data_IF_798185870668
#
_entry.id   IF_798185870668
#
_cell.length_a   1.000
_cell.length_b   1.000
_cell.length_c   1.000
_cell.angle_alpha   90.00
_cell.angle_beta   90.00
_cell.angle_gamma   90.00
#
_symmetry.space_group_name_H-M   'P 1'
#
loop_
_entity.id
_entity.type
_entity.pdbx_description
1 polymer ?
#
# COMPACT_ATOMS: atom_id res chain seq x y z
N UNK A 1 -81.63 54.89 16.61
CA UNK A 1 -80.94 54.43 17.33
C UNK A 1 -79.76 54.08 16.52
N UNK A 2 -78.81 54.04 17.31
CA UNK A 2 -76.88 54.53 16.33
C UNK A 2 -76.70 53.13 17.17
N UNK A 3 -75.91 52.51 16.22
CA UNK A 3 -74.98 51.99 16.38
C UNK A 3 -73.73 52.13 15.60
N UNK A 4 -72.31 52.21 16.90
CA UNK A 4 -71.48 52.62 16.77
C UNK A 4 -70.60 51.60 16.27
N UNK A 5 -70.00 51.62 14.99
CA UNK A 5 -68.62 50.25 14.40
C UNK A 5 -67.28 50.95 14.88
N UNK A 6 -66.44 50.43 15.46
CA UNK A 6 -65.51 50.13 16.21
C UNK A 6 -64.74 49.65 15.12
N UNK A 7 -63.63 50.31 15.27
CA UNK A 7 -62.38 50.16 14.33
C UNK A 7 -61.72 49.97 14.91
N UNK A 8 -61.32 48.21 14.97
CA UNK A 8 -60.04 48.01 15.79
C UNK A 8 -58.97 47.70 14.61
N UNK A 9 -57.70 48.73 15.17
CA UNK A 9 -56.40 48.67 14.07
C UNK A 9 -55.40 47.86 14.59
N UNK A 10 -54.99 46.96 14.09
CA UNK A 10 -54.50 45.65 14.43
C UNK A 10 -52.80 45.90 13.70
N UNK A 11 -51.88 46.39 15.07
CA UNK A 11 -50.96 46.52 14.85
C UNK A 11 -50.20 45.21 14.62
N UNK A 12 -50.02 44.99 13.31
CA UNK A 12 -48.81 43.90 12.65
C UNK A 12 -47.53 44.35 13.25
N UNK A 13 -46.96 43.28 13.79
CA UNK A 13 -45.52 44.10 14.87
C UNK A 13 -44.62 43.22 13.60
N UNK A 14 -44.05 44.16 12.59
CA UNK A 14 -42.86 43.66 11.52
C UNK A 14 -41.52 42.77 12.86
N UNK A 15 -41.34 42.08 13.08
CA UNK A 15 -40.64 40.96 13.78
C UNK A 15 -39.37 40.58 12.58
N UNK A 16 -38.56 42.28 11.90
CA UNK A 16 -37.71 41.74 11.17
C UNK A 16 -36.85 40.58 11.47
N UNK A 17 -36.64 39.34 11.40
CA UNK A 17 -35.70 38.26 11.87
C UNK A 17 -34.88 38.50 10.88
N UNK A 18 -33.69 39.30 11.38
CA UNK A 18 -32.29 40.12 10.95
C UNK A 18 -31.31 37.78 10.84
N UNK A 19 -31.61 37.69 9.71
CA UNK A 19 -30.79 36.22 9.78
C UNK A 19 -29.01 36.64 9.30
N UNK A 20 -28.57 36.24 10.45
CA UNK A 20 -27.12 37.23 10.13
C UNK A 20 -26.52 35.71 9.83
N UNK A 21 -26.29 35.62 8.21
CA UNK A 21 -25.45 34.52 8.06
C UNK A 21 -24.05 34.85 8.24
N UNK A 22 -23.56 33.95 9.55
CA UNK A 22 -21.98 33.83 9.68
C UNK A 22 -21.37 33.08 8.45
N UNK A 23 -21.01 33.60 7.11
CA UNK A 23 -20.18 33.55 6.08
C UNK A 23 -18.37 33.08 6.94
N UNK A 24 -18.70 32.18 7.64
CA UNK A 24 -16.94 31.42 8.20
C UNK A 24 -16.43 31.48 6.82
N UNK A 25 -15.75 32.40 6.05
CA UNK A 25 -14.40 31.90 4.97
C UNK A 25 -14.08 30.93 5.79
N UNK A 26 -13.98 29.86 4.99
CA UNK A 26 -12.66 28.94 5.44
C UNK A 26 -11.50 30.22 5.02
N UNK A 27 -10.60 30.06 5.85
CA UNK A 27 -9.46 31.23 5.63
C UNK A 27 -8.83 30.31 4.45
N UNK A 28 -8.25 30.47 3.71
CA UNK A 28 -7.57 29.71 2.52
C UNK A 28 -6.26 28.98 3.50
N UNK A 29 -5.90 27.87 3.05
CA UNK A 29 -4.78 27.11 3.45
C UNK A 29 -3.24 28.31 2.79
N UNK A 30 -2.27 28.46 3.72
CA UNK A 30 -1.10 28.86 3.06
C UNK A 30 -1.02 27.94 2.43
N UNK A 31 -0.06 28.68 1.43
CA UNK A 31 0.63 27.70 0.53
C UNK A 31 2.23 28.08 0.49
N UNK A 32 3.19 26.83 0.24
CA UNK A 32 4.46 27.16 -0.17
C UNK A 32 4.84 26.17 -1.22
N UNK A 33 5.08 27.17 -2.18
CA UNK A 33 5.37 26.52 -3.42
C UNK A 33 6.64 25.99 -3.64
N UNK A 34 6.73 25.22 -3.97
CA UNK A 34 8.97 24.74 -3.87
C UNK A 34 9.40 25.39 -5.04
N UNK A 35 9.35 26.46 -6.06
CA UNK A 35 9.45 27.37 -6.75
C UNK A 35 9.84 28.84 -5.60
N UNK A 36 8.93 28.86 -5.14
CA UNK A 36 8.88 30.36 -4.44
C UNK A 36 10.39 30.39 -3.64
N UNK A 37 10.77 28.85 -3.05
CA UNK A 37 12.05 28.41 -2.44
C UNK A 37 12.98 27.59 -3.16
N UNK A 38 13.16 28.12 -4.72
CA UNK A 38 14.11 28.32 -5.53
C UNK A 38 14.12 26.21 -6.94
N UNK A 39 13.56 26.13 -6.26
CA UNK A 39 13.24 24.62 -7.13
C UNK A 39 12.98 25.54 -8.53
N UNK A 40 13.84 25.05 -9.89
CA UNK A 40 13.58 25.18 -10.98
C UNK A 40 13.02 23.87 -12.26
N UNK A 41 11.66 23.80 -12.67
CA UNK A 41 11.50 22.52 -13.29
C UNK A 41 12.49 22.51 -14.89
N UNK A 42 12.68 21.69 -15.25
CA UNK A 42 13.37 21.11 -16.49
C UNK A 42 13.93 19.78 -16.13
N UNK A 43 14.13 18.85 -14.85
CA UNK A 43 14.18 18.03 -14.82
C UNK A 43 15.97 18.51 -14.86
N UNK A 44 16.84 19.02 -14.78
CA UNK A 44 18.22 18.72 -14.93
C UNK A 44 19.21 19.98 -13.83
N UNK A 45 18.81 20.42 -12.80
CA UNK A 45 19.28 20.96 -11.81
C UNK A 45 18.52 19.98 -10.29
N UNK A 46 19.26 19.95 -9.19
CA UNK A 46 18.88 19.34 -7.69
C UNK A 46 18.05 20.09 -7.51
N UNK A 47 16.39 20.16 -7.02
CA UNK A 47 15.51 20.71 -6.50
C UNK A 47 15.87 20.12 -5.01
N UNK A 48 16.68 19.74 -4.02
CA UNK A 48 16.16 18.49 -2.80
C UNK A 48 16.29 19.78 -2.13
N UNK A 49 16.99 20.82 -1.77
CA UNK A 49 17.34 22.01 -0.91
C UNK A 49 15.98 22.73 -0.75
N UNK A 50 15.07 23.12 -1.93
CA UNK A 50 14.28 23.86 -2.06
C UNK A 50 13.21 23.45 -1.88
N UNK A 51 12.66 22.37 -1.86
CA UNK A 51 11.64 20.94 -1.30
C UNK A 51 11.99 20.77 -0.04
N UNK A 52 12.73 20.69 1.06
CA UNK A 52 13.14 21.02 2.10
C UNK A 52 12.83 22.17 2.48
N UNK A 53 13.31 23.28 1.94
CA UNK A 53 12.86 24.75 2.68
C UNK A 53 11.55 24.61 2.22
N UNK A 54 10.73 24.14 1.36
CA UNK A 54 9.38 24.84 1.79
C UNK A 54 8.50 23.54 2.72
N UNK A 55 9.07 22.55 3.03
CA UNK A 55 8.51 21.68 3.85
C UNK A 55 8.74 22.57 4.93
N UNK A 56 9.91 23.19 5.74
CA UNK A 56 10.31 23.32 6.65
C UNK A 56 9.40 25.05 6.82
N UNK A 57 9.36 25.38 5.80
CA UNK A 57 7.76 26.33 6.13
C UNK A 57 6.69 26.25 6.10
N UNK A 58 6.36 25.42 5.76
CA UNK A 58 4.82 24.92 5.93
C UNK A 58 4.66 23.88 6.68
N UNK A 59 5.97 22.77 7.47
CA UNK A 59 5.44 22.09 8.95
C UNK A 59 5.57 22.68 10.00
N UNK A 60 6.46 24.39 9.77
CA UNK A 60 6.28 25.45 10.98
C UNK A 60 5.06 26.35 11.30
N UNK A 61 4.39 26.26 9.61
CA UNK A 61 3.00 26.60 9.92
C UNK A 61 2.07 26.66 11.03
N UNK A 62 1.50 26.87 11.75
CA UNK A 62 0.57 26.55 13.05
C UNK A 62 -1.22 26.98 12.43
N UNK A 63 -1.05 27.58 10.51
CA UNK A 63 -2.38 27.30 10.13
C UNK A 63 -2.71 25.98 10.09
N UNK A 64 -4.54 26.08 10.24
CA UNK A 64 -4.81 24.98 9.52
C UNK A 64 -4.71 24.15 8.15
N UNK A 65 -3.60 23.26 8.21
CA UNK A 65 -3.26 22.30 6.73
C UNK A 65 -3.07 22.85 5.79
N UNK A 66 -1.34 23.58 5.71
CA UNK A 66 -0.83 24.73 5.45
C UNK A 66 -0.27 23.47 4.15
N UNK A 67 -0.47 24.13 3.03
CA UNK A 67 0.04 23.03 1.55
C UNK A 67 1.32 23.33 0.98
N UNK A 68 2.33 22.48 1.02
CA UNK A 68 3.33 22.56 0.09
C UNK A 68 3.11 22.06 -1.06
N UNK A 69 3.26 22.93 -2.33
CA UNK A 69 3.28 22.71 -3.59
C UNK A 69 4.35 22.49 -4.70
N UNK A 70 3.76 21.73 -5.69
CA UNK A 70 4.99 21.07 -6.43
C UNK A 70 3.94 21.42 -7.74
N UNK A 71 4.08 22.76 -8.55
CA UNK A 71 3.58 23.18 -9.35
C UNK A 71 3.88 21.97 -10.73
N UNK A 72 2.85 22.58 -11.61
CA UNK A 72 2.88 21.46 -13.73
C UNK A 72 5.03 21.86 -13.13
N UNK A 73 5.29 20.27 -14.18
CA UNK A 73 6.40 20.77 -14.32
C UNK A 73 7.26 19.21 -13.76
N UNK A 74 8.22 19.29 -14.31
CA UNK A 74 9.39 18.27 -13.93
C UNK A 74 10.66 18.61 -12.95
N UNK A 75 10.87 18.07 -11.98
CA UNK A 75 11.82 18.44 -10.96
C UNK A 75 12.88 17.33 -10.90
N UNK A 76 13.88 17.76 -10.81
CA UNK A 76 15.08 16.86 -10.77
C UNK A 76 15.19 16.83 -8.93
N UNK A 77 15.18 15.70 -8.04
CA UNK A 77 15.13 15.96 -6.77
C UNK A 77 16.36 14.75 -6.25
N UNK A 78 17.48 15.21 -5.78
CA UNK A 78 18.27 14.64 -5.11
C UNK A 78 17.12 13.84 -3.77
N UNK A 79 18.17 13.23 -2.81
CA UNK A 79 17.72 12.63 -1.28
C UNK A 79 16.65 13.76 -0.82
N UNK A 80 15.32 13.51 0.12
CA UNK A 80 14.60 14.36 0.63
C UNK A 80 14.00 13.42 1.65
N UNK A 81 14.19 14.35 3.12
CA UNK A 81 13.96 13.73 3.83
C UNK A 81 13.01 14.90 5.11
N UNK A 82 11.58 15.06 5.28
CA UNK A 82 10.28 15.69 5.31
C UNK A 82 10.11 14.99 6.89
N UNK A 83 11.09 15.97 7.63
CA UNK A 83 11.08 15.67 9.14
C UNK A 83 9.41 16.26 10.27
N UNK A 84 8.79 15.61 11.03
CA UNK A 84 7.85 16.03 11.70
C UNK A 84 8.71 16.07 13.27
N UNK A 85 7.79 16.67 14.28
CA UNK A 85 6.43 16.91 14.23
C UNK A 85 6.05 18.18 13.18
N UNK A 86 5.07 18.39 12.80
CA UNK A 86 4.56 20.11 12.25
C UNK A 86 3.51 20.68 12.97
N UNK A 87 3.90 21.60 13.22
CA UNK A 87 3.29 22.45 14.08
C UNK A 87 1.57 22.63 13.70
N UNK A 88 1.36 22.52 12.39
CA UNK A 88 -0.24 22.26 12.43
C UNK A 88 -0.90 21.26 13.12
N UNK A 89 -2.11 21.14 13.77
CA UNK A 89 -2.74 20.30 14.55
C UNK A 89 -3.35 19.27 12.94
N UNK A 90 -3.75 19.67 11.87
CA UNK A 90 -4.35 19.07 10.72
C UNK A 90 -3.35 18.50 10.19
N UNK A 91 -1.69 18.82 10.19
CA UNK A 91 -0.60 18.04 9.36
C UNK A 91 -0.59 19.42 8.60
N UNK A 92 0.25 18.56 7.46
CA UNK A 92 0.49 19.66 6.04
C UNK A 92 0.40 18.53 4.88
N UNK A 93 -0.32 19.44 4.33
CA UNK A 93 -0.59 18.73 2.74
C UNK A 93 0.38 19.05 1.51
N UNK A 94 0.91 17.60 1.22
CA UNK A 94 2.12 18.23 -0.25
C UNK A 94 1.06 17.56 -1.43
N UNK A 95 0.70 18.85 -1.95
CA UNK A 95 0.42 18.67 -3.58
C UNK A 95 0.88 18.76 -4.68
N UNK A 96 1.12 17.40 -5.46
CA UNK A 96 1.76 17.45 -6.91
C UNK A 96 1.33 17.68 -8.10
N UNK A 97 1.29 18.87 -8.25
CA UNK A 97 1.00 18.88 -10.01
C UNK A 97 1.92 18.34 -11.11
N UNK A 98 3.04 18.28 -10.46
CA UNK A 98 4.39 17.73 -11.74
C UNK A 98 4.53 16.42 -11.67
N UNK A 99 5.70 16.66 -12.43
CA UNK A 99 6.68 15.04 -11.90
C UNK A 99 8.18 15.52 -10.97
N UNK A 100 7.82 14.71 -10.38
CA UNK A 100 9.11 14.50 -9.44
C UNK A 100 10.04 13.32 -9.60
N UNK A 101 11.35 13.77 -9.97
CA UNK A 101 12.36 12.67 -10.36
C UNK A 101 13.94 12.54 -10.03
N UNK A 102 14.07 10.87 -9.55
CA UNK A 102 15.03 10.47 -9.01
C UNK A 102 16.14 11.03 -9.80
N UNK A 103 17.62 11.03 -9.46
CA UNK A 103 18.70 10.85 -10.12
C UNK A 103 18.93 9.67 -9.86
N UNK A 104 19.92 9.21 -11.33
CA UNK A 104 20.09 7.62 -11.07
C UNK A 104 20.34 7.04 -10.34
N UNK A 105 21.42 7.95 -9.45
CA UNK A 105 22.19 7.15 -8.11
C UNK A 105 21.28 8.00 -7.29
N UNK A 106 21.09 6.79 -5.58
CA UNK A 106 20.26 7.99 -4.69
C UNK A 106 21.44 6.98 -3.14
N UNK A 107 21.93 7.74 -2.30
CA UNK A 107 23.10 7.17 -1.64
C UNK A 107 22.45 6.05 -0.84
N UNK A 108 21.02 6.19 -0.18
CA UNK A 108 20.19 5.65 1.22
C UNK A 108 19.33 4.77 0.07
N UNK A 109 18.29 4.26 1.03
CA UNK A 109 17.77 3.52 1.17
C UNK A 109 16.17 3.83 0.44
N UNK A 110 15.90 5.55 1.33
CA UNK A 110 15.12 6.05 0.67
C UNK A 110 15.27 6.95 -0.03
N UNK A 111 14.74 7.69 -0.96
CA UNK A 111 14.35 8.71 -2.30
C UNK A 111 14.05 9.71 -1.17
N UNK A 112 12.16 9.82 -1.20
CA UNK A 112 11.28 10.73 -0.44
C UNK A 112 11.07 9.53 0.98
N UNK A 113 11.48 11.02 1.62
CA UNK A 113 11.14 9.92 3.25
C UNK A 113 10.19 11.18 4.40
N UNK A 114 8.80 10.52 4.44
CA UNK A 114 8.38 11.26 5.75
C UNK A 114 8.87 10.78 7.07
N UNK A 115 9.31 11.50 7.70
CA UNK A 115 9.24 10.92 8.92
C UNK A 115 8.68 11.90 10.45
N UNK A 116 7.49 11.16 11.38
CA UNK A 116 7.19 12.41 12.36
C UNK A 116 6.00 12.75 11.92
N UNK A 117 5.78 12.76 10.29
CA UNK A 117 5.32 13.61 9.68
C UNK A 117 3.56 13.36 9.85
N UNK A 118 2.96 13.56 11.16
CA UNK A 118 1.60 13.36 11.80
C UNK A 118 0.56 14.01 11.00
N UNK A 119 -0.65 13.51 10.32
CA UNK A 119 -1.62 13.99 9.99
C UNK A 119 -1.32 14.38 8.18
N UNK A 120 -0.33 13.53 7.90
CA UNK A 120 -0.03 14.25 6.27
C UNK A 120 -0.37 13.76 5.17
N UNK A 121 -0.87 14.86 4.27
CA UNK A 121 -1.63 14.20 3.09
C UNK A 121 -1.07 14.94 1.77
N UNK A 122 -0.45 13.32 1.09
CA UNK A 122 0.35 13.74 -0.43
C UNK A 122 -1.17 13.56 -1.18
N UNK A 123 -1.02 14.32 -2.47
CA UNK A 123 -1.89 14.03 -3.15
C UNK A 123 -1.55 14.70 -4.78
N UNK A 124 -1.89 13.72 -5.85
CA UNK A 124 -1.97 13.75 -7.18
C UNK A 124 -0.36 14.06 -7.26
N UNK A 125 0.04 14.20 -8.83
CA UNK A 125 1.40 13.84 -9.84
C UNK A 125 2.08 12.89 -9.41
N UNK A 126 3.66 12.34 -9.93
CA UNK A 126 4.16 11.88 -10.29
C UNK A 126 5.27 11.93 -9.50
N UNK A 127 5.60 10.35 -8.82
CA UNK A 127 6.75 10.37 -8.54
C UNK A 127 7.89 9.13 -9.39
N UNK A 128 8.81 9.83 -10.29
CA UNK A 128 9.54 8.72 -11.01
C UNK A 128 10.59 8.72 -10.21
N UNK A 129 10.73 7.13 -10.14
CA UNK A 129 12.40 6.50 -9.02
C UNK A 129 13.46 6.78 -10.09
N UNK A 130 13.20 6.73 -11.68
CA UNK A 130 14.55 6.24 -12.45
C UNK A 130 14.97 5.31 -12.12
N UNK A 131 14.23 4.25 -12.13
CA UNK A 131 15.23 2.62 -11.76
C UNK A 131 16.11 1.73 -12.81
N UNK A 132 15.84 2.25 -14.03
CA UNK A 132 16.28 0.95 -15.15
C UNK A 132 17.69 1.21 -14.92
N UNK A 133 18.72 2.33 -14.56
CA UNK A 133 19.91 2.11 -14.57
C UNK A 133 20.31 1.05 -13.19
N UNK A 134 19.58 0.92 -12.13
CA UNK A 134 20.14 0.16 -11.32
C UNK A 134 19.86 -1.09 -11.50
N UNK A 135 18.85 -1.28 -12.35
CA UNK A 135 18.29 -2.84 -12.56
C UNK A 135 19.34 -3.59 -13.71
N UNK A 136 19.27 -2.73 -14.70
CA UNK A 136 20.50 -3.00 -15.31
C UNK A 136 21.88 -3.59 -14.71
N UNK A 137 22.10 -2.60 -13.87
CA UNK A 137 23.63 -2.89 -13.11
C UNK A 137 23.20 -4.49 -12.20
N UNK A 138 21.85 -4.72 -11.49
CA UNK A 138 21.52 -6.06 -11.14
C UNK A 138 21.75 -6.73 -11.63
N UNK A 139 21.42 -6.56 -13.01
CA UNK A 139 21.03 -7.71 -14.20
C UNK A 139 22.67 -8.53 -14.33
N UNK A 140 23.44 -7.24 -14.61
CA UNK A 140 24.96 -7.67 -15.11
C UNK A 140 25.34 -8.37 -13.96
N UNK A 141 25.88 -9.73 -14.05
CA UNK A 141 26.21 -11.07 -12.60
C UNK A 141 27.85 -10.23 -12.49
N UNK A 142 27.67 -10.06 -11.27
CA UNK A 142 29.41 -9.76 -10.40
C UNK A 142 29.54 -8.67 -10.29
N UNK A 143 28.61 -7.44 -10.38
CA UNK A 143 29.06 -5.73 -10.19
C UNK A 143 28.06 -5.98 -8.50
N UNK A 144 28.99 -4.74 -8.00
CA UNK A 144 29.01 -3.85 -6.68
C UNK A 144 28.09 -3.06 -7.25
N UNK A 145 26.79 -3.16 -6.85
CA UNK A 145 25.35 -2.16 -7.21
C UNK A 145 25.55 -1.46 -5.80
N UNK A 146 24.84 0.18 -6.18
CA UNK A 146 24.44 0.47 -5.18
C UNK A 146 22.96 -0.05 -4.45
N UNK A 147 23.04 0.20 -3.20
CA UNK A 147 21.67 -0.15 -2.59
C UNK A 147 20.38 0.32 -3.61
N UNK A 148 19.27 -0.73 -3.54
CA UNK A 148 17.75 -0.63 -3.78
C UNK A 148 17.13 0.79 -3.06
N UNK A 149 16.97 1.98 -3.94
CA UNK A 149 16.02 2.93 -3.10
C UNK A 149 14.71 2.84 -3.38
N UNK A 150 13.54 2.92 -1.94
CA UNK A 150 12.06 2.81 -1.63
C UNK A 150 12.16 4.70 -2.45
N UNK A 151 11.14 4.18 -3.10
CA UNK A 151 10.52 5.64 -3.52
C UNK A 151 9.87 6.89 -3.06
N UNK A 152 8.61 6.39 -2.23
CA UNK A 152 8.33 7.09 -0.82
C UNK A 152 8.38 5.87 0.07
N UNK A 153 8.66 6.91 1.13
CA UNK A 153 8.74 5.74 2.55
C UNK A 153 8.03 6.88 3.59
N UNK A 154 7.23 6.43 4.17
CA UNK A 154 6.31 6.93 4.98
C UNK A 154 6.69 6.16 6.77
N UNK A 155 7.50 6.69 7.58
CA UNK A 155 7.56 6.18 8.79
C UNK A 155 7.21 6.89 10.25
N UNK A 156 6.96 5.97 10.84
CA UNK A 156 6.30 6.53 12.53
C UNK A 156 5.61 7.98 12.00
N UNK A 157 4.67 7.44 11.58
CA UNK A 157 4.01 8.11 11.41
C UNK A 157 2.28 7.99 12.05
N UNK A 158 1.33 9.08 11.37
CA UNK A 158 -0.30 8.92 12.16
C UNK A 158 -0.86 9.28 11.12
N UNK A 159 -2.50 8.95 11.10
CA UNK A 159 -3.63 10.09 10.31
C UNK A 159 -2.92 10.27 8.96
N UNK A 160 -2.11 9.55 8.21
CA UNK A 160 -1.67 9.84 6.86
C UNK A 160 -2.48 9.42 5.54
N UNK A 161 -2.78 9.81 5.06
CA UNK A 161 -3.21 9.61 3.40
C UNK A 161 -2.24 10.41 2.23
N UNK A 162 -2.73 9.11 1.50
CA UNK A 162 -1.89 9.28 -0.34
C UNK A 162 -2.91 9.02 -1.04
N UNK A 163 -3.51 9.83 -2.05
CA UNK A 163 -4.13 10.25 -3.23
C UNK A 163 -3.93 10.25 -4.17
N UNK A 164 -4.36 9.76 -5.19
CA UNK A 164 -4.21 9.81 -6.58
C UNK A 164 -2.70 10.12 -6.95
N UNK A 165 -1.44 9.33 -6.58
CA UNK A 165 -0.31 9.48 -6.93
C UNK A 165 0.04 8.13 -7.76
N UNK A 166 0.87 8.31 -8.97
CA UNK A 166 1.38 7.60 -9.72
C UNK A 166 2.82 7.53 -9.24
N UNK A 167 3.12 6.56 -9.24
CA UNK A 167 4.65 5.95 -8.90
C UNK A 167 5.17 5.31 -10.00
N UNK A 168 6.51 5.47 -10.68
CA UNK A 168 7.19 5.02 -12.03
C UNK A 168 8.85 4.48 -11.08
N UNK A 169 8.56 3.67 -11.54
CA UNK A 169 10.26 2.70 -11.84
C UNK A 169 10.98 2.95 -11.34
N UNK A 170 10.93 2.69 -9.78
CA UNK A 170 11.41 2.44 -8.23
C UNK A 170 12.13 1.52 -8.36
N UNK A 171 13.97 2.26 -7.62
CA UNK A 171 14.78 1.35 -7.59
C UNK A 171 14.55 0.08 -6.95
N UNK A 172 13.49 0.06 -5.66
CA UNK A 172 13.49 -0.67 -4.87
C UNK A 172 11.70 -0.64 -4.78
N UNK A 173 11.20 -1.16 -3.16
CA UNK A 173 9.75 -0.60 -3.21
C UNK A 173 9.49 0.67 -3.77
N UNK A 174 8.00 0.86 -4.32
CA UNK A 174 7.67 1.74 -4.88
C UNK A 174 6.70 2.87 -3.66
N UNK A 175 6.10 1.99 -2.39
CA UNK A 175 5.20 2.62 -1.27
C UNK A 175 6.11 1.80 0.14
N UNK A 176 6.61 2.59 0.96
CA UNK A 176 6.53 1.55 2.04
C UNK A 176 6.16 2.38 3.18
N UNK A 177 5.49 1.36 4.33
CA UNK A 177 4.58 2.22 5.22
C UNK A 177 5.31 1.63 6.48
N UNK A 178 5.73 2.26 7.14
CA UNK A 178 6.75 1.15 8.66
C UNK A 178 6.42 1.98 9.92
N UNK A 179 6.40 1.58 10.58
CA UNK A 179 5.90 2.08 12.25
C UNK A 179 4.59 2.85 11.95
N UNK A 180 3.53 2.87 11.52
CA UNK A 180 2.66 3.67 11.29
C UNK A 180 1.47 3.53 11.67
N UNK A 181 0.07 3.99 11.96
CA UNK A 181 -1.03 4.14 12.47
C UNK A 181 -2.38 4.90 11.68
N UNK A 182 -3.16 4.65 11.15
CA UNK A 182 -4.45 5.32 10.45
C UNK A 182 -3.78 5.40 8.96
N UNK A 183 -3.53 5.22 8.45
CA UNK A 183 -2.59 4.93 6.81
C UNK A 183 -3.70 4.61 6.13
N UNK A 184 -4.29 5.89 4.93
CA UNK A 184 -5.01 5.13 3.90
C UNK A 184 -4.02 6.00 2.88
N UNK A 185 -4.03 4.65 1.88
CA UNK A 185 -3.59 4.79 0.19
C UNK A 185 -4.64 4.62 -0.58
N UNK A 186 -5.12 5.85 -1.35
CA UNK A 186 -6.01 5.78 -2.51
C UNK A 186 -5.54 6.29 -3.98
N UNK A 187 -5.98 5.23 -4.80
CA UNK A 187 -6.63 5.71 -6.11
C UNK A 187 -4.97 5.98 -6.52
N UNK A 188 -3.97 4.96 -5.83
CA UNK A 188 -2.57 4.99 -6.47
C UNK A 188 -2.34 4.47 -7.69
N UNK A 189 -1.83 4.55 -8.67
CA UNK A 189 -1.17 3.88 -9.88
C UNK A 189 0.65 3.86 -9.95
N UNK A 190 0.58 2.37 -9.97
CA UNK A 190 2.26 2.21 -9.39
C UNK A 190 2.54 0.96 -10.58
N UNK A 191 3.60 1.71 -11.17
CA UNK A 191 4.23 0.61 -12.80
C UNK A 191 6.14 0.69 -12.41
N UNK A 192 5.97 -0.44 -13.35
CA UNK A 192 7.33 -0.75 -13.14
C UNK A 192 7.90 -2.11 -14.37
N UNK A 193 8.86 -2.29 -14.50
CA UNK A 193 8.73 -3.70 -15.53
C UNK A 193 8.62 -4.77 -14.74
N UNK A 194 8.08 -6.18 -16.07
CA UNK A 194 7.73 -7.54 -14.89
C UNK A 194 8.96 -7.63 -14.47
N UNK A 195 9.96 -7.50 -15.21
CA UNK A 195 11.57 -8.13 -14.59
C UNK A 195 12.01 -7.40 -13.96
N UNK A 196 12.21 -5.89 -13.19
CA UNK A 196 12.56 -5.75 -12.06
C UNK A 196 12.36 -5.90 -10.61
N UNK A 197 13.77 -5.90 -10.25
CA UNK A 197 14.05 -6.75 -9.12
C UNK A 197 13.23 -6.08 -7.81
N UNK A 198 12.74 -6.47 -6.78
CA UNK A 198 12.64 -5.98 -5.46
C UNK A 198 11.33 -4.59 -5.48
N UNK A 199 10.94 -4.33 -6.66
CA UNK A 199 9.95 -3.23 -6.69
C UNK A 199 8.58 -3.50 -6.54
N UNK A 200 8.52 -3.91 -5.06
CA UNK A 200 6.84 -4.32 -4.41
C UNK A 200 6.30 -3.03 -5.10
N UNK A 201 4.90 -2.87 -5.04
CA UNK A 201 4.38 -2.14 -5.20
C UNK A 201 3.96 -1.55 -4.01
N UNK A 202 3.38 -1.63 -2.87
CA UNK A 202 3.17 -1.29 -1.51
C UNK A 202 3.98 -2.38 -0.42
N UNK A 203 4.65 -1.87 0.58
CA UNK A 203 5.51 -2.94 1.65
C UNK A 203 4.57 -2.07 2.66
N UNK A 204 4.05 -2.59 3.58
CA UNK A 204 3.60 -2.24 4.92
C UNK A 204 3.80 -3.08 6.13
N UNK A 205 4.84 -2.49 7.32
CA UNK A 205 5.38 -3.57 8.30
C UNK A 205 5.45 -2.62 9.36
N UNK A 206 5.76 -3.16 10.91
CA UNK A 206 5.10 -2.75 12.06
C UNK A 206 3.96 -1.92 11.81
N UNK A 207 2.94 -2.15 11.24
CA UNK A 207 1.50 -0.90 11.37
C UNK A 207 0.42 -1.56 11.26
N UNK A 208 -0.26 -0.30 11.60
CA UNK A 208 -1.53 -0.88 11.89
C UNK A 208 -2.68 0.33 11.28
N UNK A 209 -4.09 -0.28 11.25
CA UNK A 209 -5.09 0.65 10.37
C UNK A 209 -4.76 0.81 9.17
N UNK A 210 -4.30 -0.04 8.14
CA UNK A 210 -3.94 0.59 7.05
C UNK A 210 -4.98 0.19 5.66
N UNK A 211 -5.21 0.86 5.25
CA UNK A 211 -6.63 0.88 4.30
C UNK A 211 -5.74 1.58 2.41
N UNK A 212 -5.59 0.00 1.50
CA UNK A 212 -5.01 0.27 0.69
C UNK A 212 -6.73 0.28 -0.23
N UNK A 213 -6.91 1.35 -1.20
CA UNK A 213 -8.01 0.95 -2.18
C UNK A 213 -8.25 2.04 -3.30
N UNK A 214 -8.89 1.12 -4.18
CA UNK A 214 -8.92 1.13 -5.69
C UNK A 214 -7.70 1.40 -6.41
N UNK A 215 -6.39 1.17 -5.77
CA UNK A 215 -4.93 0.98 -6.56
C UNK A 215 -4.93 -0.22 -7.58
N UNK A 216 -3.99 0.44 -8.60
CA UNK A 216 -3.34 -0.34 -9.73
C UNK A 216 -2.18 -0.57 -9.70
N UNK A 217 -1.57 -1.68 -9.59
CA UNK A 217 -0.31 -1.92 -9.36
C UNK A 217 0.47 -3.13 -9.97
N UNK A 218 1.22 -2.65 -11.23
CA UNK A 218 1.91 -4.16 -12.32
C UNK A 218 3.36 -3.67 -12.14
N UNK A 219 4.08 -4.43 -11.25
CA UNK A 219 5.49 -4.39 -10.99
C UNK A 219 6.20 -5.68 -11.41
N UNK A 220 7.71 -5.99 -11.17
CA UNK A 220 8.43 -6.95 -11.15
C UNK A 220 8.35 -7.75 -10.07
N UNK A 221 7.42 -7.34 -8.71
CA UNK A 221 7.63 -8.31 -7.25
C UNK A 221 5.97 -7.98 -6.70
N UNK A 222 6.40 -7.88 -5.35
CA UNK A 222 4.76 -8.06 -4.94
C UNK A 222 3.44 -6.87 -5.12
N UNK A 223 2.34 -6.95 -5.62
CA UNK A 223 1.98 -5.45 -5.80
C UNK A 223 1.49 -5.32 -3.98
N UNK A 224 1.70 -6.13 -3.36
CA UNK A 224 1.37 -5.40 -1.81
C UNK A 224 2.20 -6.52 -1.39
N UNK A 225 2.75 -6.46 -0.40
CA UNK A 225 3.69 -6.99 0.85
C UNK A 225 3.34 -6.91 1.71
N UNK A 226 2.99 -7.48 2.94
CA UNK A 226 2.55 -6.89 4.27
C UNK A 226 3.58 -7.97 5.27
N UNK A 227 4.59 -7.24 6.03
CA UNK A 227 5.60 -7.76 7.16
C UNK A 227 5.14 -7.69 8.07
N UNK A 228 6.02 -8.43 9.06
CA UNK A 228 5.85 -8.58 10.63
C UNK A 228 5.68 -7.08 11.45
N UNK A 229 4.49 -7.48 12.42
CA UNK A 229 4.33 -6.18 13.23
C UNK A 229 3.32 -5.74 12.60
N UNK A 230 2.45 -6.46 11.51
CA UNK A 230 1.17 -5.38 11.05
C UNK A 230 -0.52 -6.21 11.30
N UNK A 231 -1.09 -5.30 11.63
CA UNK A 231 -2.23 -5.32 12.09
C UNK A 231 -3.66 -4.36 11.44
N UNK A 232 -4.67 -4.42 11.15
CA UNK A 232 -6.06 -4.04 10.51
C UNK A 232 -5.81 -3.58 9.72
N UNK A 233 -5.26 -4.34 8.24
CA UNK A 233 -5.12 -4.15 6.76
C UNK A 233 -6.41 -4.37 5.84
N UNK A 234 -6.73 -3.47 4.88
CA UNK A 234 -7.88 -3.66 4.58
C UNK A 234 -7.16 -3.34 3.09
N UNK A 235 -7.22 -3.95 2.28
CA UNK A 235 -7.18 -3.93 0.71
C UNK A 235 -8.35 -4.13 -0.23
N UNK A 236 -8.87 -2.73 -0.88
CA UNK A 236 -10.15 -3.41 -1.52
C UNK A 236 -9.90 -2.62 -3.04
N UNK A 237 -11.03 -3.18 -4.08
CA UNK A 237 -10.58 -2.42 -5.30
C UNK A 237 -9.51 -2.31 -5.74
N UNK A 238 -8.52 -3.73 -5.97
CA UNK A 238 -7.18 -3.75 -6.32
C UNK A 238 -6.71 -4.39 -7.29
N UNK A 239 -6.41 -3.66 -8.82
CA UNK A 239 -5.72 -4.53 -9.78
C UNK A 239 -4.15 -4.37 -9.56
N UNK A 240 -3.68 -6.20 -9.62
CA UNK A 240 -2.64 -6.55 -9.60
C UNK A 240 -2.28 -7.53 -10.84
N UNK A 241 -0.93 -6.66 -11.70
CA UNK A 241 -0.68 -7.48 -12.33
C UNK A 241 0.16 -6.62 -13.65
N UNK A 242 1.21 -6.94 -14.22
CA UNK A 242 2.36 -7.91 -14.37
C UNK A 242 3.17 -7.79 -12.12
N UNK A 243 3.24 -8.83 -11.98
CA UNK A 243 3.85 -9.21 -10.32
C UNK A 243 4.11 -10.54 -9.20
N UNK A 244 4.12 -10.06 -8.46
CA UNK A 244 4.41 -11.74 -7.53
C UNK A 244 2.67 -11.73 -6.52
N UNK A 245 2.00 -10.97 -7.00
CA UNK A 245 0.65 -11.17 -6.14
C UNK A 245 0.47 -10.29 -5.13
N UNK A 246 -0.38 -10.77 -4.23
CA UNK A 246 -0.48 -10.01 -3.02
C UNK A 246 0.11 -11.12 -1.94
N UNK A 247 0.85 -10.88 -1.12
CA UNK A 247 1.70 -11.33 -0.55
C UNK A 247 1.77 -10.74 1.23
N UNK A 248 1.74 -11.72 2.35
CA UNK A 248 1.72 -11.97 3.92
C UNK A 248 2.74 -12.52 4.17
N UNK A 249 4.04 -11.71 4.40
CA UNK A 249 5.49 -12.26 4.68
C UNK A 249 6.60 -11.60 3.54
N UNK A 250 7.52 -11.86 3.33
CA UNK A 250 8.52 -13.40 4.21
C UNK A 250 8.25 -12.84 5.98
N UNK A 251 7.87 -13.95 6.78
CA UNK A 251 7.65 -13.87 8.20
C UNK A 251 8.86 -15.16 8.64
N UNK A 252 9.40 -15.14 9.70
CA UNK A 252 10.02 -15.55 10.37
C UNK A 252 11.56 -15.95 9.62
N UNK A 253 12.13 -14.90 9.59
CA UNK A 253 13.33 -14.34 8.74
C UNK A 253 14.55 -14.21 9.98
N UNK A 254 14.16 -13.54 11.06
CA UNK A 254 14.70 -13.30 12.31
C UNK A 254 14.08 -13.50 13.77
N UNK A 255 14.35 -13.86 14.56
CA UNK A 255 13.75 -13.88 15.85
C UNK A 255 12.94 -12.70 16.59
N UNK A 256 11.93 -12.91 17.04
CA UNK A 256 11.26 -11.81 17.84
C UNK A 256 10.57 -10.89 16.26
N UNK A 257 10.12 -11.06 15.47
CA UNK A 257 9.24 -10.64 14.46
C UNK A 257 7.71 -10.96 14.76
N UNK A 258 7.24 -9.85 14.38
CA UNK A 258 6.11 -9.21 15.19
C UNK A 258 5.13 -10.22 14.46
N UNK A 259 3.88 -9.94 14.65
CA UNK A 259 2.74 -11.11 13.89
C UNK A 259 1.84 -10.25 12.67
N UNK A 260 1.19 -10.67 12.24
CA UNK A 260 0.23 -10.65 11.16
C UNK A 260 -1.44 -10.45 11.21
N UNK A 261 -1.84 -10.36 11.80
CA UNK A 261 -3.19 -10.46 12.04
C UNK A 261 -4.36 -9.54 11.52
N UNK A 262 -5.46 -9.93 11.38
CA UNK A 262 -6.97 -8.71 11.33
C UNK A 262 -6.25 -8.35 9.44
N UNK A 263 -6.02 -9.04 8.48
CA UNK A 263 -5.97 -8.68 7.09
C UNK A 263 -6.96 -8.85 5.89
N UNK A 264 -7.92 -7.75 5.98
CA UNK A 264 -8.90 -8.25 4.75
C UNK A 264 -9.00 -8.01 3.18
N UNK A 265 -8.47 -8.77 1.79
CA UNK A 265 -8.69 -8.03 1.04
C UNK A 265 -9.57 -8.86 0.09
N UNK A 266 -10.47 -7.78 -1.01
CA UNK A 266 -11.79 -7.59 -1.24
C UNK A 266 -11.72 -7.18 -2.79
N UNK A 267 -12.71 -8.18 -3.21
CA UNK A 267 -12.87 -7.56 -4.82
C UNK A 267 -11.46 -7.02 -5.66
N UNK A 268 -10.54 -7.99 -5.56
CA UNK A 268 -9.46 -7.89 -6.54
C UNK A 268 -9.25 -8.58 -7.56
N UNK A 269 -8.58 -7.99 -8.47
CA UNK A 269 -8.43 -8.62 -9.60
C UNK A 269 -7.02 -8.87 -9.98
N UNK A 270 -6.40 -10.31 -10.02
CA UNK A 270 -4.88 -10.42 -10.05
C UNK A 270 -5.20 -10.80 -11.52
N UNK A 271 -3.99 -10.28 -12.51
CA UNK A 271 -3.82 -10.72 -13.99
C UNK A 271 -2.48 -11.00 -14.34
N UNK A 272 -1.99 -12.90 -14.27
CA UNK A 272 -0.66 -12.64 -15.00
C UNK A 272 0.72 -12.63 -14.20
N UNK A 273 0.02 -12.86 -12.62
CA UNK A 273 1.02 -12.76 -11.64
C UNK A 273 1.60 -14.23 -11.77
N UNK A 274 2.47 -14.05 -10.76
CA UNK A 274 3.59 -15.34 -10.71
C UNK A 274 2.48 -16.00 -9.39
N UNK A 275 1.88 -15.25 -8.37
CA UNK A 275 1.32 -16.01 -7.27
C UNK A 275 0.39 -14.89 -7.17
N UNK A 276 -1.08 -15.49 -6.27
CA UNK A 276 -2.41 -14.89 -6.33
C UNK A 276 -2.46 -13.97 -4.63
N UNK A 277 -3.08 -15.04 -3.99
CA UNK A 277 -3.27 -14.45 -2.53
C UNK A 277 -2.13 -15.28 -1.94
N UNK A 278 -1.10 -14.46 -1.16
CA UNK A 278 -0.17 -15.30 -1.13
C UNK A 278 0.57 -15.81 0.75
N UNK A 279 1.21 -16.63 1.41
CA UNK A 279 1.47 -16.20 2.58
C UNK A 279 2.78 -16.91 2.82
N UNK A 280 3.87 -16.57 3.08
CA UNK A 280 5.25 -16.86 2.80
C UNK A 280 5.78 -17.15 4.19
N UNK A 281 6.58 -17.96 4.45
CA UNK A 281 7.53 -17.62 5.72
C UNK A 281 8.78 -18.71 5.27
N UNK A 282 9.85 -18.22 6.17
CA UNK A 282 11.20 -18.61 5.96
C UNK A 282 10.75 -20.38 6.51
N UNK A 283 11.83 -21.30 5.98
CA UNK A 283 11.83 -23.02 6.49
C UNK A 283 12.99 -22.24 7.85
N UNK A 284 12.65 -21.28 8.84
CA UNK A 284 12.95 -21.32 10.07
C UNK A 284 12.57 -21.35 11.44
N UNK A 285 13.20 -22.10 12.39
CA UNK A 285 12.67 -22.24 13.86
C UNK A 285 12.46 -20.81 14.34
N UNK A 286 12.33 -19.57 13.86
CA UNK A 286 12.10 -18.49 14.35
C UNK A 286 10.24 -18.22 14.33
N UNK A 287 9.52 -18.30 15.88
CA UNK A 287 8.64 -18.14 16.17
C UNK A 287 8.05 -16.87 15.41
N UNK A 288 6.82 -17.07 15.11
CA UNK A 288 5.82 -15.92 14.62
C UNK A 288 4.35 -16.28 14.40
N UNK A 289 3.41 -15.40 13.49
CA UNK A 289 1.61 -15.70 13.77
C UNK A 289 0.82 -14.99 12.66
N UNK A 290 0.62 -15.41 11.70
CA UNK A 290 -0.56 -15.21 10.74
C UNK A 290 -1.71 -15.53 11.40
N UNK A 291 -2.97 -14.71 11.12
CA UNK A 291 -4.38 -14.93 12.04
C UNK A 291 -4.97 -13.83 11.58
N UNK A 292 -6.61 -14.50 11.30
CA UNK A 292 -7.75 -13.58 11.14
C UNK A 292 -6.85 -12.91 9.84
N UNK A 293 -6.76 -13.92 8.72
CA UNK A 293 -7.06 -13.23 7.31
C UNK A 293 -8.03 -13.80 6.70
N UNK A 294 -9.00 -12.76 5.90
CA UNK A 294 -9.61 -12.97 4.97
C UNK A 294 -9.37 -12.48 3.39
N UNK A 295 -9.43 -13.40 2.64
CA UNK A 295 -9.36 -12.97 1.16
C UNK A 295 -10.92 -13.48 0.56
N UNK A 296 -11.39 -12.54 -0.34
CA UNK A 296 -12.95 -12.39 -0.66
C UNK A 296 -13.45 -11.88 -1.68
N UNK A 297 -13.93 -12.23 -2.46
CA UNK A 297 -14.92 -11.41 -3.94
C UNK A 297 -12.69 -11.14 -4.65
N UNK A 298 -12.21 -12.87 -5.14
CA UNK A 298 -10.98 -12.29 -6.27
C UNK A 298 -11.29 -13.21 -7.53
N UNK A 299 -10.59 -11.96 -8.17
CA UNK A 299 -10.86 -12.53 -9.99
C UNK A 299 -8.98 -13.39 -10.08
N UNK A 300 -9.02 -14.03 -10.57
CA UNK A 300 -8.15 -14.55 -11.03
C UNK A 300 -7.85 -14.78 -12.73
N UNK A 301 -6.78 -14.31 -13.30
CA UNK A 301 -6.54 -14.27 -14.84
C UNK A 301 -4.90 -14.52 -15.02
N UNK A 302 -5.08 -15.88 -15.77
CA UNK A 302 -3.67 -16.42 -15.84
C UNK A 302 -2.90 -16.38 -15.10
N UNK A 303 -3.01 -16.82 -13.36
CA UNK A 303 -2.50 -16.53 -12.64
C UNK A 303 -1.15 -17.65 -12.28
N UNK A 304 -0.08 -17.84 -11.59
CA UNK A 304 1.05 -18.68 -11.32
C UNK A 304 0.18 -19.79 -10.17
N UNK A 305 0.10 -19.19 -9.35
CA UNK A 305 -0.48 -20.13 -8.13
C UNK A 305 -1.18 -18.76 -7.50
N UNK A 306 -2.76 -19.34 -7.54
CA UNK A 306 -3.87 -18.38 -7.55
C UNK A 306 -3.90 -17.79 -5.94
N UNK A 307 -4.06 -19.42 -5.36
CA UNK A 307 -3.89 -19.58 -3.53
C UNK A 307 -2.95 -20.41 -2.74
N UNK A 308 -1.64 -20.00 -2.51
CA UNK A 308 -0.79 -20.37 -1.80
C UNK A 308 -0.22 -20.07 -0.63
N UNK A 309 0.19 -20.83 0.61
CA UNK A 309 0.62 -20.66 1.76
C UNK A 309 2.09 -21.64 1.98
N UNK A 310 3.33 -21.08 1.81
CA UNK A 310 4.51 -21.80 1.93
C UNK A 310 5.29 -21.30 2.91
N UNK A 311 5.48 -22.26 3.90
CA UNK A 311 6.41 -22.20 5.07
C UNK A 311 7.61 -22.88 4.93
N UNK A 312 8.72 -23.45 3.47
CA UNK A 312 9.29 -23.00 3.06
C UNK A 312 9.68 -22.28 2.41
N UNK A 313 9.46 -21.10 2.21
CA UNK A 313 10.02 -19.92 1.61
C UNK A 313 11.93 -19.64 1.61
N UNK A 314 11.86 -19.56 0.31
CA UNK A 314 13.25 -19.62 -0.20
C UNK A 314 13.57 -19.07 -1.28
N UNK A 315 13.69 -17.68 -1.61
CA UNK A 315 13.96 -17.11 -2.86
C UNK A 315 14.80 -17.48 -3.50
N UNK A 316 14.77 -17.96 -4.97
CA UNK A 316 15.56 -18.51 -5.59
C UNK A 316 15.96 -19.86 -5.70
N UNK A 317 15.63 -20.36 -4.57
CA UNK A 317 15.95 -21.96 -3.86
C UNK A 317 17.75 -22.35 -4.19
N UNK A 318 17.63 -20.86 -3.46
CA UNK A 318 19.72 -20.46 -3.28
C UNK A 318 19.63 -20.60 -1.14
N UNK A 319 20.79 -21.66 -0.97
CA UNK A 319 20.91 -21.55 0.46
C UNK A 319 19.37 -21.57 1.27
N UNK A 320 19.03 -22.56 1.14
CA UNK A 320 17.72 -22.63 1.72
C UNK A 320 17.39 -23.15 3.65
N UNK A 321 17.04 -22.44 3.71
CA UNK A 321 17.41 -22.67 5.52
C UNK A 321 17.12 -24.39 5.91
N UNK A 322 16.34 -25.13 5.06
CA UNK A 322 16.06 -26.45 5.12
C UNK A 322 15.61 -26.97 6.66
N UNK A 323 14.93 -25.84 7.45
CA UNK A 323 14.40 -26.29 8.40
C UNK A 323 12.83 -25.96 8.79
N UNK A 324 12.08 -26.33 9.65
CA UNK A 324 10.56 -26.58 9.75
C UNK A 324 10.33 -24.89 10.13
N UNK A 325 9.60 -24.27 9.67
CA UNK A 325 8.94 -22.85 10.40
C UNK A 325 8.36 -23.03 11.40
N UNK A 326 8.76 -21.75 12.25
CA UNK A 326 8.58 -21.91 13.68
C UNK A 326 7.00 -21.04 13.46
N UNK A 327 6.90 -20.54 12.30
CA UNK A 327 5.20 -19.17 11.98
C UNK A 327 4.31 -20.63 12.17
N UNK A 328 3.15 -19.84 12.94
CA UNK A 328 2.21 -20.51 13.33
C UNK A 328 0.97 -19.83 12.41
N UNK A 329 0.09 -20.55 11.64
CA UNK A 329 -0.77 -20.03 10.25
C UNK A 329 -2.19 -20.47 10.87
N UNK A 330 -2.81 -19.35 11.02
CA UNK A 330 -4.22 -19.95 11.38
C UNK A 330 -5.41 -18.90 11.04
N UNK A 331 -6.63 -19.86 11.45
CA UNK A 331 -8.15 -18.59 10.52
C UNK A 331 -7.65 -17.75 9.68
N UNK A 332 -7.34 -18.58 8.67
CA UNK A 332 -7.51 -17.98 7.19
C UNK A 332 -8.76 -18.62 6.22
N UNK A 333 -9.64 -17.47 5.89
CA UNK A 333 -10.62 -17.93 4.61
C UNK A 333 -10.15 -17.73 3.46
N UNK A 334 -10.51 -18.07 2.38
CA UNK A 334 -10.89 -17.69 1.10
C UNK A 334 -12.42 -18.02 0.81
N UNK A 335 -12.77 -16.90 0.13
CA UNK A 335 -14.71 -17.07 -0.32
C UNK A 335 -14.73 -16.14 -1.23
N UNK A 336 -15.40 -16.54 -2.06
CA UNK A 336 -15.74 -16.42 -3.64
C UNK A 336 -14.17 -16.01 -4.60
N UNK A 337 -13.12 -16.59 -4.61
CA UNK A 337 -12.20 -16.93 -5.57
C UNK A 337 -12.03 -17.83 -6.81
N UNK A 338 -12.30 -16.81 -7.72
CA UNK A 338 -12.37 -17.61 -9.34
C UNK A 338 -11.54 -17.28 -10.22
N UNK A 339 -11.71 -17.85 -11.09
CA UNK A 339 -10.61 -17.76 -12.74
C UNK A 339 -10.12 -18.87 -13.01
N UNK A 340 -8.83 -18.04 -13.76
CA UNK A 340 -8.09 -19.40 -14.48
C UNK A 340 -6.22 -19.19 -13.33
N UNK A 341 -5.97 -20.39 -13.76
CA UNK A 341 -4.43 -20.80 -12.98
C UNK A 341 -3.59 -20.81 -14.50
N UNK A 342 -2.18 -20.41 -14.04
CA UNK A 342 -1.33 -20.51 -15.18
C UNK A 342 -0.78 -22.02 -15.07
N UNK A 343 -1.14 -22.47 -14.17
CA UNK A 343 -0.27 -23.69 -13.80
C UNK A 343 -1.36 -24.76 -12.99
N UNK A 344 -1.06 -25.85 -12.92
CA UNK A 344 -2.58 -27.09 -12.96
C UNK A 344 -2.70 -27.39 -11.28
N UNK A 345 -1.65 -26.53 -10.37
CA UNK A 345 -1.98 -27.09 -8.75
C UNK A 345 -2.48 -25.02 -8.87
N UNK A 346 -3.33 -25.23 -8.40
CA UNK A 346 -3.89 -23.68 -8.22
C UNK A 346 -3.84 -23.22 -7.05
N UNK A 347 -3.96 -24.43 -5.93
CA UNK A 347 -4.59 -24.45 -4.37
C UNK A 347 -3.39 -25.17 -3.91
N UNK A 348 -2.23 -24.19 -3.20
CA UNK A 348 -1.37 -25.29 -2.52
C UNK A 348 -0.66 -24.59 -1.22
N UNK A 349 -1.23 -25.81 -0.30
CA UNK A 349 -0.82 -24.92 1.30
C UNK A 349 0.10 -26.51 1.56
N UNK A 350 1.59 -25.46 1.84
CA UNK A 350 2.55 -26.19 1.84
C UNK A 350 3.12 -26.29 3.07
N UNK A 351 2.40 -26.50 4.54
CA UNK A 351 2.72 -25.71 5.64
C UNK A 351 3.87 -26.52 6.75
N UNK A 352 4.37 -25.98 7.29
CA UNK A 352 5.23 -26.33 8.02
C UNK A 352 5.15 -27.86 9.21
N UNK A 353 5.80 -28.98 9.26
CA UNK A 353 5.36 -29.74 10.39
C UNK A 353 5.66 -29.64 11.45
N UNK A 354 6.21 -29.26 12.27
CA UNK A 354 6.46 -28.45 13.72
C UNK A 354 5.10 -27.53 13.86
N UNK A 355 4.82 -27.12 12.95
CA UNK A 355 3.40 -25.83 12.91
C UNK A 355 2.73 -25.59 12.24
N UNK A 356 1.66 -26.91 12.16
CA UNK A 356 1.06 -27.06 10.88
C UNK A 356 -0.35 -26.07 10.77
N UNK A 357 -0.42 -25.78 9.29
CA UNK A 357 -1.57 -24.55 9.49
C UNK A 357 -2.69 -25.32 9.95
N UNK A 358 -3.83 -24.49 10.48
CA UNK A 358 -4.85 -24.57 11.07
C UNK A 358 -6.13 -23.89 10.48
N UNK A 359 -7.43 -24.15 10.66
CA UNK A 359 -8.13 -23.46 10.50
C UNK A 359 -8.41 -22.70 9.18
N UNK A 360 -7.85 -23.50 8.01
CA UNK A 360 -8.03 -22.76 6.36
C UNK A 360 -9.65 -22.90 6.80
N UNK A 361 -10.34 -22.07 5.59
CA UNK A 361 -11.48 -22.23 5.15
C UNK A 361 -11.19 -21.65 3.87
N UNK A 362 -12.05 -22.98 2.65
CA UNK A 362 -12.28 -22.40 1.54
C UNK A 362 -13.35 -22.15 1.41
N UNK A 363 -13.99 -21.19 0.64
CA UNK A 363 -15.86 -21.35 0.05
C UNK A 363 -16.03 -20.63 -1.27
N UNK A 364 -16.77 -20.90 -1.89
CA UNK A 364 -17.12 -20.96 -3.29
C UNK A 364 -15.49 -20.66 -4.07
N UNK A 365 -14.96 -21.63 -4.23
CA UNK A 365 -13.72 -21.45 -5.08
C UNK A 365 -14.29 -21.84 -6.55
N UNK A 366 -13.47 -21.76 -7.89
CA UNK A 366 -13.85 -21.79 -8.97
C UNK A 366 -12.16 -21.67 -9.98
N UNK A 367 -11.70 -22.47 -9.57
CA UNK A 367 -10.39 -22.20 -10.73
C UNK A 367 -9.33 -23.28 -11.19
N UNK A 368 -9.67 -22.73 -12.60
CA UNK A 368 -9.58 -23.70 -13.59
C UNK A 368 -7.89 -23.70 -14.44
N UNK A 369 -7.49 -24.71 -14.82
CA UNK A 369 -6.18 -24.83 -15.94
C UNK A 369 -6.34 -25.01 -16.82
N UNK A 370 -6.26 -24.91 -18.43
CA UNK A 370 -6.37 -25.38 -19.51
C UNK A 370 -8.19 -25.41 -19.90
N UNK A 371 -9.03 -24.75 -19.40
CA UNK A 371 -10.31 -24.99 -19.24
C UNK A 371 -10.84 -26.06 -18.46
N UNK A 372 -10.10 -26.69 -17.80
CA UNK A 372 -10.23 -27.90 -16.74
C UNK A 372 -10.37 -27.34 -15.48
N UNK A 373 -11.01 -28.33 -14.34
CA UNK A 373 -10.70 -28.14 -12.97
C UNK A 373 -9.09 -27.96 -12.51
N UNK A 374 -8.44 -27.17 -11.97
CA UNK A 374 -7.17 -27.02 -11.51
C UNK A 374 -6.93 -28.29 -10.69
N UNK A 375 -5.98 -28.49 -9.91
CA UNK A 375 -5.53 -29.39 -8.90
C UNK A 375 -5.25 -28.62 -7.44
N UNK A 376 -5.33 -29.56 -6.35
CA UNK A 376 -4.92 -28.74 -4.86
C UNK A 376 -4.03 -29.85 -4.51
N UNK A 377 -2.78 -28.97 -3.87
CA UNK A 377 -1.93 -30.32 -2.96
C UNK A 377 -2.21 -29.31 -1.54
N UNK A 378 -2.09 -30.28 -0.39
CA UNK A 378 -2.03 -29.80 1.01
C UNK A 378 -0.81 -30.75 1.42
N UNK A 379 0.13 -30.23 2.79
CA UNK A 379 1.08 -30.77 3.72
C UNK A 379 0.93 -29.98 4.46
N UNK A 380 0.79 -30.75 5.47
CA UNK A 380 0.00 -30.47 7.21
C UNK A 380 -0.86 -29.02 6.71
N UNK A 381 -1.59 -29.24 6.46
CA UNK A 381 -2.40 -27.73 6.22
C UNK A 381 -4.15 -29.32 6.97
N UNK A 382 -5.07 -28.44 7.58
CA UNK A 382 -6.13 -28.56 8.40
C UNK A 382 -7.27 -27.01 8.10
N UNK A 383 -8.50 -27.69 7.77
CA UNK A 383 -9.39 -27.05 7.82
C UNK A 383 -10.68 -26.96 7.24
N UNK A 384 -11.36 -26.46 6.34
CA UNK A 384 -12.70 -27.22 5.77
C UNK A 384 -13.19 -26.04 4.94
N UNK A 385 -14.12 -27.10 4.19
CA UNK A 385 -14.78 -26.51 2.69
C UNK A 385 -15.71 -26.77 2.49
N UNK A 386 -17.14 -25.43 1.93
CA UNK A 386 -17.91 -25.50 2.16
C UNK A 386 -18.34 -24.59 0.57
N UNK A 387 -19.82 -24.85 0.51
CA UNK A 387 -20.35 -24.49 -1.20
C UNK A 387 -19.56 -25.33 -2.20
N UNK A 388 -19.58 -24.73 -3.23
CA UNK A 388 -19.21 -25.42 -4.80
C UNK A 388 -17.02 -24.60 -4.19
N UNK A 389 -16.49 -25.87 -4.53
CA UNK A 389 -15.13 -26.16 -4.25
C UNK A 389 -14.70 -26.29 -5.65
N UNK A 390 -13.75 -25.84 -6.65
CA UNK A 390 -13.02 -26.51 -7.50
C UNK A 390 -11.95 -25.94 -7.45
N UNK A 391 -10.83 -26.74 -7.92
CA UNK A 391 -10.77 -28.34 -7.26
C UNK A 391 -10.92 -28.53 -6.30
N UNK A 392 -11.11 -30.04 -6.50
CA UNK A 392 -11.65 -30.39 -4.53
C UNK A 392 -10.71 -30.05 -3.74
N UNK A 393 -11.58 -29.92 -2.58
CA UNK A 393 -10.42 -29.27 -1.20
C UNK A 393 -9.52 -30.34 -0.79
N UNK A 394 -8.14 -30.36 -0.49
CA UNK A 394 -7.56 -31.28 0.49
C UNK A 394 -7.52 -31.15 1.86
N UNK A 395 -8.01 -30.62 2.41
CA UNK A 395 -7.92 -30.06 3.79
C UNK A 395 -8.72 -31.06 4.50
#
# INVERSE_FOLDING_TARGET
MRIMTQYQISLAQLTKTLVVALATAAAAATEYSVVDYGARAGGRVDAAGAFLAAWAAACGDDGYRPVMRVPAGTFLVGQAYFLGPCRSAGGVVLAIDGTVVAPPAVANTSWIMFHYAHGLAIRGGTLDGNGRSFWACKAAAGRDCPPGTTTLDISQSNNVSVKRVTLVDSKNVHVSIFDCAGVTLQGLRITAPADSPNTDGIHVALSRDVSILSATVGTGDDCVSMGPGTSGVVLRSIRCGPGHGISIGSLGGGAGEGEVRNVTVESAVLTGTQNGLRIKTWGKPNAGRVAGVRFTRVAMRGVGNPIVVDQNYCPGNVNCPGQSSGVKISDVEYDDITGTSATEVAVKFDCSGSNPCTGIRLKNINLTYDGKPAQSFCKNAGGSASGAVSPPSCL
#
